data_IF_183646700786
#
_entry.id   IF_183646700786
#
_cell.length_a   1.000
_cell.length_b   1.000
_cell.length_c   1.000
_cell.angle_alpha   90.00
_cell.angle_beta   90.00
_cell.angle_gamma   90.00
#
_symmetry.space_group_name_H-M   'P 1'
#
loop_
_entity.id
_entity.type
_entity.pdbx_description
1 polymer ?
#
# COMPACT_ATOMS: atom_id res chain seq x y z
N UNK A 1 -25.88 -23.15 6.52
CA UNK A 1 -26.24 -23.51 5.24
C UNK A 1 -25.59 -22.51 3.60
N UNK A 2 -26.25 -21.13 3.72
CA UNK A 2 -25.33 -20.33 3.01
C UNK A 2 -24.38 -20.61 2.16
N UNK A 3 -23.21 -20.25 3.18
CA UNK A 3 -21.99 -20.54 2.84
C UNK A 3 -20.69 -21.26 2.03
N UNK A 4 -21.83 -22.66 2.51
CA UNK A 4 -21.19 -23.85 1.66
C UNK A 4 -21.49 -24.27 0.25
N UNK A 5 -22.44 -23.73 -0.11
CA UNK A 5 -23.04 -24.00 -1.30
C UNK A 5 -21.84 -22.87 -2.13
N UNK A 6 -21.96 -21.53 -1.51
CA UNK A 6 -21.15 -20.24 -2.49
C UNK A 6 -19.81 -20.82 -2.10
N UNK A 7 -19.20 -21.36 -1.60
CA UNK A 7 -17.63 -21.75 -1.42
C UNK A 7 -16.84 -22.70 -2.39
N UNK A 8 -18.60 -24.03 -2.41
CA UNK A 8 -18.07 -25.00 -3.63
C UNK A 8 -18.02 -24.69 -4.84
N UNK A 9 -19.04 -23.04 -5.33
CA UNK A 9 -19.28 -22.57 -6.79
C UNK A 9 -17.51 -21.52 -6.78
N UNK A 10 -17.37 -21.45 -5.42
CA UNK A 10 -15.97 -20.35 -5.74
C UNK A 10 -14.91 -21.41 -6.13
N UNK A 11 -14.73 -22.64 -5.48
CA UNK A 11 -13.75 -23.50 -5.66
C UNK A 11 -14.08 -24.33 -6.80
N UNK A 12 -14.83 -24.68 -7.56
CA UNK A 12 -15.18 -25.03 -8.89
C UNK A 12 -15.14 -23.87 -9.68
N UNK A 13 -15.10 -22.78 -9.45
CA UNK A 13 -14.82 -21.78 -10.61
C UNK A 13 -13.32 -21.86 -10.44
N UNK A 14 -12.51 -22.01 -9.18
CA UNK A 14 -11.24 -22.28 -9.21
C UNK A 14 -10.39 -22.85 -10.02
N UNK A 15 -11.02 -24.30 -9.78
CA UNK A 15 -10.56 -25.88 -10.59
C UNK A 15 -10.53 -25.78 -12.22
N UNK A 16 -12.08 -24.78 -12.52
CA UNK A 16 -12.14 -25.05 -13.34
C UNK A 16 -10.69 -23.78 -14.75
N UNK A 17 -9.87 -23.25 -13.54
CA UNK A 17 -9.14 -22.51 -14.05
C UNK A 17 -7.40 -23.27 -13.67
N UNK A 18 -8.05 -24.09 -13.48
CA UNK A 18 -6.75 -25.04 -13.64
C UNK A 18 -5.67 -24.96 -11.52
N UNK A 19 -6.45 -24.19 -11.08
CA UNK A 19 -6.05 -23.93 -9.22
C UNK A 19 -6.47 -25.08 -8.51
N UNK A 20 -5.75 -25.39 -7.98
CA UNK A 20 -6.05 -26.23 -6.57
C UNK A 20 -5.94 -25.45 -5.24
N UNK A 21 -7.04 -25.89 -4.51
CA UNK A 21 -7.75 -24.93 -3.51
C UNK A 21 -7.98 -25.96 -2.27
N UNK A 22 -6.86 -25.64 -1.06
CA UNK A 22 -6.66 -26.31 0.18
C UNK A 22 -6.73 -24.95 1.36
N UNK A 23 -7.65 -25.80 2.25
CA UNK A 23 -7.67 -24.85 4.00
C UNK A 23 -7.57 -25.53 4.88
N UNK A 24 -6.44 -25.09 5.56
CA UNK A 24 -5.86 -25.27 6.81
C UNK A 24 -6.28 -24.36 8.17
N UNK A 25 -7.24 -24.48 8.69
CA UNK A 25 -7.46 -23.47 9.80
C UNK A 25 -7.91 -22.27 8.77
N UNK A 26 -7.06 -20.93 8.93
CA UNK A 26 -7.34 -19.73 8.36
C UNK A 26 -6.57 -19.63 7.23
N UNK A 27 -5.84 -20.53 6.85
CA UNK A 27 -5.24 -20.45 5.56
C UNK A 27 -5.60 -21.30 4.59
N UNK A 28 -5.86 -20.79 3.14
CA UNK A 28 -6.27 -20.71 2.38
C UNK A 28 -5.03 -21.30 1.38
N UNK A 29 -4.44 -22.53 0.75
CA UNK A 29 -3.32 -22.69 0.01
C UNK A 29 -3.82 -22.79 -1.52
N UNK A 30 -3.26 -21.82 -2.28
CA UNK A 30 -3.48 -22.31 -3.83
C UNK A 30 -2.62 -22.63 -4.66
N UNK A 31 -2.66 -23.66 -5.25
CA UNK A 31 -1.83 -24.07 -6.02
C UNK A 31 -2.03 -24.14 -7.44
N UNK A 32 -0.91 -23.60 -8.18
CA UNK A 32 -1.06 -24.07 -10.04
C UNK A 32 -0.63 -25.02 -10.03
N UNK A 33 -0.93 -25.39 -11.34
CA UNK A 33 0.26 -26.86 -12.33
C UNK A 33 1.22 -26.82 -12.32
N UNK A 34 2.10 -27.66 -12.60
CA UNK A 34 2.76 -28.54 -12.77
C UNK A 34 3.03 -27.61 -14.65
N UNK A 35 3.93 -26.86 -14.72
CA UNK A 35 4.47 -26.60 -16.36
C UNK A 35 5.88 -27.19 -16.56
N UNK A 36 5.88 -27.91 -18.04
CA UNK A 36 6.86 -28.09 -18.55
C UNK A 36 8.03 -27.35 -18.51
N UNK A 37 9.06 -27.30 -17.52
CA UNK A 37 10.55 -26.88 -17.72
C UNK A 37 10.61 -26.06 -16.47
N UNK A 38 9.19 -25.73 -15.90
CA UNK A 38 9.46 -25.59 -14.49
C UNK A 38 9.36 -26.47 -13.55
N UNK A 39 10.83 -26.35 -12.16
CA UNK A 39 10.73 -27.37 -11.44
C UNK A 39 10.07 -26.90 -10.28
N UNK A 40 9.32 -26.17 -10.25
CA UNK A 40 8.68 -25.37 -9.19
C UNK A 40 6.99 -25.27 -9.17
N UNK A 41 5.94 -26.04 -8.72
CA UNK A 41 4.63 -25.61 -8.98
C UNK A 41 4.54 -24.19 -7.73
N UNK A 42 4.00 -23.35 -8.41
CA UNK A 42 3.66 -21.99 -7.87
C UNK A 42 2.43 -22.51 -6.75
N UNK A 43 2.82 -21.73 -5.30
CA UNK A 43 2.10 -21.66 -4.75
C UNK A 43 1.95 -20.21 -3.72
N UNK A 44 0.14 -19.77 -3.56
CA UNK A 44 0.10 -18.56 -2.92
C UNK A 44 -0.48 -19.31 -1.44
N UNK A 45 -0.90 -17.98 -0.43
CA UNK A 45 -1.61 -18.39 0.83
C UNK A 45 -2.14 -17.79 1.05
N UNK A 46 -3.54 -17.40 1.33
CA UNK A 46 -4.41 -16.35 2.11
C UNK A 46 -4.79 -16.95 3.60
N UNK A 47 -4.58 -15.84 4.46
CA UNK A 47 -5.21 -15.62 5.62
C UNK A 47 -6.14 -15.14 5.53
N UNK A 48 -7.48 -16.43 5.79
CA UNK A 48 -9.48 -15.92 6.02
C UNK A 48 -9.31 -16.27 7.46
N UNK A 49 -9.79 -15.26 7.90
CA UNK A 49 -10.31 -15.94 8.95
C UNK A 49 -12.10 -16.62 8.84
N UNK A 50 -12.74 -17.29 9.86
CA UNK A 50 -14.22 -17.69 9.71
C UNK A 50 -14.89 -16.61 9.20
N UNK A 51 -15.76 -16.73 8.75
CA UNK A 51 -16.60 -15.85 8.19
C UNK A 51 -16.10 -14.66 7.08
N UNK A 52 -15.04 -15.02 6.40
CA UNK A 52 -13.99 -14.27 5.39
C UNK A 52 -14.33 -14.62 4.20
N UNK A 53 -14.98 -14.56 2.77
CA UNK A 53 -15.07 -15.23 1.85
C UNK A 53 -13.67 -14.96 0.88
N UNK A 54 -13.49 -16.21 -0.15
CA UNK A 54 -12.51 -16.79 -0.75
C UNK A 54 -13.10 -16.00 -2.00
N UNK A 55 -12.30 -14.27 -3.03
CA UNK A 55 -12.40 -14.12 -4.22
C UNK A 55 -11.84 -15.22 -4.95
N UNK A 56 -12.79 -15.71 -6.03
CA UNK A 56 -12.55 -16.44 -7.24
C UNK A 56 -11.06 -15.46 -7.80
N UNK A 57 -11.22 -14.40 -7.99
CA UNK A 57 -10.49 -13.38 -8.91
C UNK A 57 -9.71 -12.87 -8.28
N UNK A 58 -9.30 -12.24 -7.20
CA UNK A 58 -8.29 -12.04 -6.28
C UNK A 58 -7.69 -13.24 -5.90
N UNK A 59 -8.11 -14.51 -5.55
CA UNK A 59 -6.93 -15.94 -6.03
C UNK A 59 -6.52 -16.28 -6.81
N UNK A 60 -6.82 -16.05 -8.19
CA UNK A 60 -6.46 -16.13 -9.41
C UNK A 60 -5.65 -15.20 -9.92
N UNK A 61 -5.62 -13.61 -9.33
CA UNK A 61 -4.42 -12.80 -9.31
C UNK A 61 -3.14 -13.43 -8.62
N UNK A 62 -3.65 -13.86 -7.49
CA UNK A 62 -2.49 -14.19 -6.35
C UNK A 62 -1.69 -15.46 -7.03
N UNK A 63 -2.37 -16.16 -7.75
CA UNK A 63 -1.56 -17.69 -8.26
C UNK A 63 -0.99 -17.42 -8.84
N UNK A 64 -1.31 -16.49 -10.31
CA UNK A 64 -0.65 -15.75 -11.41
C UNK A 64 0.62 -15.50 -10.71
N UNK A 65 0.76 -14.53 -9.81
CA UNK A 65 1.54 -13.97 -8.98
C UNK A 65 2.50 -14.62 -8.75
N UNK A 66 2.04 -15.19 -7.77
CA UNK A 66 3.17 -16.97 -6.90
C UNK A 66 3.99 -17.41 -8.56
N UNK A 67 3.18 -17.36 -9.77
CA UNK A 67 4.06 -17.44 -10.70
C UNK A 67 4.91 -16.89 -11.60
N UNK A 68 4.85 -15.88 -11.43
CA UNK A 68 5.69 -14.62 -12.19
C UNK A 68 7.50 -15.47 -12.15
N UNK A 69 8.25 -15.06 -13.07
CA UNK A 69 9.51 -15.40 -12.96
C UNK A 69 9.65 -14.02 -14.09
N UNK A 70 11.41 -13.93 -14.26
CA UNK A 70 11.33 -12.83 -15.50
C UNK A 70 12.32 -13.53 -16.61
N UNK A 71 12.10 -13.38 -17.64
CA UNK A 71 13.30 -14.30 -18.82
C UNK A 71 14.30 -14.10 -18.55
N UNK A 72 15.32 -12.72 -17.69
CA UNK A 72 16.32 -12.51 -17.99
C UNK A 72 16.93 -13.34 -16.17
N UNK A 73 16.27 -13.78 -15.87
CA UNK A 73 16.75 -14.49 -13.89
C UNK A 73 15.72 -13.32 -13.31
N UNK A 74 15.22 -14.20 -12.18
CA UNK A 74 14.20 -13.69 -11.40
C UNK A 74 12.69 -14.25 -10.94
N UNK A 75 12.30 -14.80 -9.75
CA UNK A 75 11.41 -15.26 -9.89
C UNK A 75 10.72 -14.98 -8.38
N UNK A 76 9.30 -15.38 -8.08
CA UNK A 76 8.81 -14.95 -6.89
C UNK A 76 8.75 -16.06 -5.94
N UNK A 77 9.42 -15.87 -4.84
CA UNK A 77 9.87 -16.61 -3.54
C UNK A 77 8.58 -17.29 -3.32
N UNK A 78 7.85 -16.15 -2.47
CA UNK A 78 6.39 -16.58 -1.78
C UNK A 78 5.05 -15.18 -2.58
N UNK A 79 4.29 -15.41 -2.33
CA UNK A 79 2.89 -14.82 -2.76
C UNK A 79 2.11 -15.28 -1.32
N UNK A 80 1.50 -14.01 -0.52
CA UNK A 80 0.57 -14.16 0.27
C UNK A 80 -0.42 -12.87 0.39
N UNK A 81 -1.57 -13.57 1.02
CA UNK A 81 -2.66 -12.10 1.18
C UNK A 81 -3.16 -12.01 2.41
N UNK A 82 -3.34 -10.90 2.88
CA UNK A 82 -3.90 -10.41 3.94
C UNK A 82 -5.63 -10.69 3.88
N UNK A 83 -6.37 -10.77 5.06
CA UNK A 83 -7.38 -10.58 5.30
C UNK A 83 -9.00 -10.18 3.95
N UNK A 84 -8.19 -8.73 4.02
CA UNK A 84 -8.53 -7.82 3.03
C UNK A 84 -8.66 -8.02 1.85
N UNK A 85 -7.70 -9.12 1.37
CA UNK A 85 -7.23 -8.80 0.02
C UNK A 85 -9.13 -8.99 -1.29
N UNK A 86 -8.37 -8.11 -2.18
CA UNK A 86 -9.32 -8.23 -3.29
C UNK A 86 -8.61 -8.11 -4.41
N UNK A 87 -9.60 -8.26 -5.57
CA UNK A 87 -9.26 -7.92 -6.84
C UNK A 87 -8.94 -6.89 -7.24
N UNK A 88 -7.45 -6.64 -7.40
CA UNK A 88 -6.97 -5.35 -8.40
C UNK A 88 -6.87 -5.35 -9.56
N UNK A 89 -6.22 -4.26 -9.94
CA UNK A 89 -5.85 -4.41 -11.74
C UNK A 89 -5.51 -5.55 -12.25
N UNK A 90 -3.86 -5.73 -11.86
CA UNK A 90 -3.19 -7.07 -12.29
C UNK A 90 -2.96 -8.11 -10.75
N UNK A 91 -2.80 -6.89 -9.61
CA UNK A 91 -2.24 -7.78 -8.61
C UNK A 91 -3.28 -7.20 -7.43
N UNK A 92 -3.96 -8.36 -6.87
CA UNK A 92 -4.51 -8.30 -5.57
C UNK A 92 -4.24 -7.27 -4.68
N UNK A 93 -5.05 -6.65 -4.18
CA UNK A 93 -4.97 -5.72 -3.03
C UNK A 93 -4.38 -6.36 -1.71
N UNK A 94 -3.89 -6.39 -0.69
CA UNK A 94 -3.61 -6.60 0.32
C UNK A 94 -2.56 -8.15 0.33
N UNK A 95 -1.90 -8.33 -1.36
CA UNK A 95 -1.00 -9.18 -1.35
C UNK A 95 0.16 -8.89 -1.23
N UNK A 96 1.05 -9.77 0.16
CA UNK A 96 2.60 -9.13 -0.12
C UNK A 96 3.12 -10.45 -1.04
N UNK A 97 4.58 -10.00 -1.49
CA UNK A 97 5.23 -11.11 -2.45
C UNK A 97 6.62 -10.57 -2.52
N UNK A 98 7.65 -11.94 -2.01
CA UNK A 98 8.60 -11.62 -1.77
C UNK A 98 9.32 -12.37 -2.80
N UNK A 99 10.42 -11.42 -3.70
CA UNK A 99 10.85 -11.69 -4.91
C UNK A 99 12.40 -12.08 -4.89
N UNK A 100 12.80 -12.80 -5.93
CA UNK A 100 14.63 -12.73 -5.74
C UNK A 100 14.84 -10.96 -5.76
N UNK A 101 16.65 -10.78 -5.37
CA UNK A 101 16.64 -9.88 -4.80
C UNK A 101 16.63 -9.36 -6.49
N UNK A 102 17.22 -9.61 -7.81
CA UNK A 102 17.23 -9.23 -9.10
C UNK A 102 15.95 -8.55 -9.25
N UNK A 103 14.52 -9.01 -9.28
CA UNK A 103 13.23 -8.72 -9.84
C UNK A 103 12.42 -8.03 -8.93
N UNK A 104 12.25 -6.95 -9.53
CA UNK A 104 10.90 -6.11 -9.00
C UNK A 104 9.74 -6.09 -9.81
N UNK A 105 8.59 -5.94 -9.65
CA UNK A 105 7.33 -5.92 -10.22
C UNK A 105 7.03 -4.75 -9.46
N UNK A 106 6.82 -3.53 -10.57
CA UNK A 106 5.92 -2.22 -10.02
C UNK A 106 4.86 -2.30 -9.94
N UNK A 107 3.99 -3.38 -10.89
CA UNK A 107 2.52 -3.49 -10.53
C UNK A 107 1.87 -3.76 -9.12
N UNK A 108 2.68 -4.51 -8.50
CA UNK A 108 2.70 -5.01 -7.21
C UNK A 108 3.10 -4.31 -6.14
N UNK A 109 3.86 -2.76 -6.36
CA UNK A 109 3.56 -2.41 -5.75
C UNK A 109 2.32 -1.29 -5.19
N UNK A 110 1.74 -0.85 -7.01
CA UNK A 110 0.67 -0.07 -6.89
C UNK A 110 0.82 1.18 -7.59
N UNK A 111 -0.16 2.40 -8.18
CA UNK A 111 -0.20 3.15 -8.79
C UNK A 111 0.02 4.22 -8.11
N UNK A 112 -0.51 4.25 -6.83
CA UNK A 112 -0.05 5.01 -5.57
C UNK A 112 0.96 4.71 -4.63
N UNK A 113 2.09 4.85 -5.15
CA UNK A 113 3.23 4.67 -3.91
C UNK A 113 3.17 4.96 -3.02
N UNK A 114 3.70 4.59 -1.58
CA UNK A 114 3.88 4.64 -0.59
C UNK A 114 2.18 5.27 -0.01
N UNK A 115 1.37 4.84 -0.92
CA UNK A 115 0.26 4.84 0.31
C UNK A 115 0.00 4.40 1.41
N UNK A 116 -0.54 5.08 2.67
CA UNK A 116 -0.43 4.46 3.82
C UNK A 116 -0.91 5.58 4.99
N UNK A 117 -1.06 5.36 6.16
CA UNK A 117 -1.68 5.95 6.99
C UNK A 117 -0.65 6.90 7.92
N UNK A 118 -1.05 8.22 9.06
CA UNK A 118 -0.32 8.82 9.55
C UNK A 118 -1.29 8.92 11.08
N UNK A 119 -0.86 8.94 11.93
CA UNK A 119 -1.97 9.26 12.88
C UNK A 119 -1.47 10.38 14.14
N UNK A 120 -2.49 11.43 13.69
CA UNK A 120 -1.75 12.64 15.04
C UNK A 120 -2.85 12.58 16.00
N UNK A 121 -2.43 12.27 17.17
CA UNK A 121 -2.72 12.64 18.56
C UNK A 121 -2.72 14.17 19.12
N UNK A 122 -3.65 14.37 19.74
CA UNK A 122 -4.23 15.45 20.26
C UNK A 122 -4.61 15.51 21.53
N UNK A 123 -3.90 16.65 22.17
CA UNK A 123 -5.04 16.56 23.42
C UNK A 123 -5.83 17.59 23.90
N UNK A 124 -7.01 17.02 23.30
CA UNK A 124 -8.17 18.04 23.43
C UNK A 124 -9.56 17.44 23.77
N UNK A 125 -10.26 17.81 24.28
CA UNK A 125 -11.50 17.09 24.85
C UNK A 125 -13.09 17.39 24.11
N UNK A 126 -13.65 16.06 24.19
CA UNK A 126 -14.44 16.00 23.35
C UNK A 126 -15.09 16.94 22.51
N UNK A 127 -15.34 17.57 23.72
CA UNK A 127 -16.93 18.90 23.93
C UNK A 127 -16.53 20.18 22.93
N UNK A 128 -15.03 20.66 23.28
CA UNK A 128 -14.58 21.03 22.54
C UNK A 128 -13.91 20.91 20.83
N UNK A 129 -13.36 19.92 20.53
CA UNK A 129 -13.70 19.14 19.49
C UNK A 129 -14.84 19.09 18.94
N UNK A 130 -15.80 18.33 19.30
CA UNK A 130 -16.90 18.77 18.51
C UNK A 130 -17.77 19.86 18.44
N UNK A 131 -17.77 20.63 19.66
CA UNK A 131 -18.11 22.24 18.86
C UNK A 131 -16.80 22.85 18.01
N UNK A 132 -15.96 22.31 17.76
CA UNK A 132 -15.10 23.09 16.89
C UNK A 132 -15.50 22.30 15.24
N UNK A 133 -15.76 21.07 15.14
CA UNK A 133 -15.59 20.23 14.06
C UNK A 133 -16.33 20.49 12.71
N UNK A 134 -17.16 21.44 12.59
CA UNK A 134 -17.66 21.66 11.11
C UNK A 134 -16.04 22.31 10.68
N UNK A 135 -16.01 23.52 11.46
CA UNK A 135 -15.21 24.08 10.92
C UNK A 135 -13.60 23.40 10.00
N UNK A 136 -13.09 22.59 11.06
CA UNK A 136 -12.12 22.13 10.94
C UNK A 136 -12.21 20.90 9.80
N UNK A 137 -13.32 20.44 9.35
CA UNK A 137 -13.97 19.24 8.28
C UNK A 137 -13.74 20.46 7.04
N UNK A 138 -14.43 21.60 6.76
CA UNK A 138 -14.25 22.73 6.14
C UNK A 138 -13.13 22.85 5.70
N UNK A 139 -11.93 23.23 6.86
CA UNK A 139 -10.87 23.27 6.15
C UNK A 139 -9.94 22.60 5.72
N UNK A 140 -10.11 21.16 6.48
CA UNK A 140 -9.71 19.78 5.72
C UNK A 140 -10.21 19.87 3.79
N UNK A 141 -11.34 19.70 4.29
CA UNK A 141 -12.31 19.64 2.48
C UNK A 141 -11.51 20.59 1.51
N UNK A 142 -11.62 22.01 2.01
CA UNK A 142 -10.54 22.92 1.10
C UNK A 142 -9.46 22.54 0.80
N UNK A 143 -8.34 22.45 2.10
CA UNK A 143 -7.07 22.19 1.60
C UNK A 143 -6.42 20.88 0.94
N UNK A 144 -7.09 19.47 1.08
CA UNK A 144 -7.34 18.04 0.69
C UNK A 144 -7.87 18.00 -0.05
N UNK A 145 -8.87 18.66 -0.31
CA UNK A 145 -9.86 18.08 -1.91
C UNK A 145 -10.25 19.01 -2.79
N UNK A 146 -10.57 20.45 -2.60
CA UNK A 146 -10.94 21.36 -3.39
C UNK A 146 -9.66 22.04 -4.28
N UNK A 147 -8.58 22.39 -3.61
CA UNK A 147 -7.68 22.69 -4.04
C UNK A 147 -6.91 24.07 -3.35
N UNK A 148 -7.87 24.80 -2.10
CA UNK A 148 -7.43 25.86 -1.88
C UNK A 148 -6.76 26.46 -0.75
N UNK A 149 -5.51 24.77 -0.65
CA UNK A 149 -4.76 24.92 0.20
C UNK A 149 -3.68 26.30 -0.39
N UNK A 150 -3.12 27.49 0.80
CA UNK A 150 -2.13 27.94 0.46
C UNK A 150 -0.53 27.37 1.11
N UNK A 151 -0.21 26.66 0.24
CA UNK A 151 1.09 25.63 0.70
C UNK A 151 2.19 25.92 -0.78
N UNK A 152 2.92 27.16 -1.41
CA UNK A 152 3.14 27.08 -2.05
C UNK A 152 4.75 26.45 -1.68
N UNK A 153 5.33 25.98 -2.82
CA UNK A 153 7.11 24.80 -2.54
C UNK A 153 7.89 26.27 -3.38
N UNK A 154 9.05 26.47 -2.91
CA UNK A 154 10.22 26.87 -3.98
C UNK A 154 10.42 24.99 -4.66
N UNK A 155 11.09 25.62 -5.78
CA UNK A 155 11.45 24.11 -6.56
C UNK A 155 12.79 23.69 -5.81
N UNK A 156 13.24 24.35 -5.33
CA UNK A 156 14.53 23.99 -3.86
C UNK A 156 13.99 23.14 -2.93
N UNK A 157 13.19 23.54 -2.55
CA UNK A 157 12.17 22.45 -1.31
C UNK A 157 11.79 21.45 -1.62
N UNK A 158 10.89 20.84 -2.85
CA UNK A 158 10.50 20.08 -3.42
C UNK A 158 11.84 18.89 -4.48
N UNK A 159 12.80 19.57 -4.77
CA UNK A 159 13.92 19.28 -5.09
C UNK A 159 14.41 18.32 -3.98
N UNK A 160 14.50 18.69 -2.60
CA UNK A 160 15.19 18.25 -2.02
C UNK A 160 14.32 17.46 -0.91
N UNK A 161 13.02 17.51 -1.01
CA UNK A 161 12.19 16.29 -0.51
C UNK A 161 11.85 15.22 -1.52
N UNK A 162 11.88 15.55 -2.70
CA UNK A 162 12.39 14.41 -3.97
C UNK A 162 13.61 13.49 -3.63
N UNK A 163 14.29 14.10 -3.36
CA UNK A 163 15.96 13.93 -3.61
C UNK A 163 15.78 12.54 -2.05
N UNK A 164 16.12 13.61 -1.05
CA UNK A 164 16.89 13.18 0.22
C UNK A 164 15.50 13.06 1.42
N UNK A 165 14.30 13.63 1.10
CA UNK A 165 13.11 13.18 1.85
C UNK A 165 12.67 14.30 3.06
N UNK A 166 11.60 14.08 3.27
CA UNK A 166 11.19 15.08 4.27
C UNK A 166 12.16 15.94 5.55
N UNK A 167 12.88 15.46 6.17
CA UNK A 167 14.19 16.46 6.66
C UNK A 167 14.68 17.12 5.94
N UNK A 168 15.21 16.89 4.26
CA UNK A 168 15.99 17.77 3.87
C UNK A 168 15.04 18.57 3.40
N UNK A 169 13.62 18.46 3.11
CA UNK A 169 12.56 19.48 2.60
C UNK A 169 11.96 20.38 4.08
N UNK A 170 12.72 20.14 5.18
CA UNK A 170 12.08 20.78 6.41
C UNK A 170 13.13 21.35 6.40
N UNK A 171 14.87 21.50 6.23
CA UNK A 171 16.25 21.92 6.02
C UNK A 171 15.89 23.00 4.82
N UNK A 172 15.47 22.51 3.95
CA UNK A 172 15.29 23.84 2.78
C UNK A 172 14.22 24.65 2.68
N UNK A 173 13.11 24.64 3.97
CA UNK A 173 12.27 25.04 4.00
C UNK A 173 12.77 26.42 5.54
N UNK A 174 13.29 25.77 5.91
CA UNK A 174 14.14 26.61 7.35
C UNK A 174 15.51 27.91 6.81
N UNK A 175 16.08 27.13 5.24
CA UNK A 175 16.90 28.26 4.86
C UNK A 175 16.36 28.89 3.94
N UNK A 176 15.44 28.88 3.17
CA UNK A 176 14.47 29.40 2.32
C UNK A 176 13.80 30.28 2.88
N UNK A 177 13.21 30.28 4.29
CA UNK A 177 11.71 30.87 4.82
C UNK A 177 10.85 30.63 4.07
N UNK A 178 9.72 29.93 5.30
CA UNK A 178 8.35 29.10 4.82
C UNK A 178 7.31 29.99 4.18
N UNK A 179 6.85 29.52 2.86
CA UNK A 179 5.91 31.38 2.79
C UNK A 179 4.32 30.03 2.69
N UNK A 180 3.36 30.99 2.29
CA UNK A 180 1.93 30.96 2.51
C UNK A 180 1.95 30.25 3.92
N UNK A 181 0.66 29.45 4.26
CA UNK A 181 0.53 28.83 5.38
C UNK A 181 1.75 28.36 6.34
N UNK A 182 2.52 28.09 5.80
CA UNK A 182 3.81 27.50 6.55
C UNK A 182 4.56 28.58 7.40
N UNK A 183 4.33 30.13 6.95
CA UNK A 183 5.04 31.12 7.54
C UNK A 183 4.40 30.91 9.45
N UNK A 184 3.53 30.32 9.43
CA UNK A 184 2.76 29.81 10.44
C UNK A 184 2.54 28.92 11.34
N UNK A 185 3.70 27.88 11.04
CA UNK A 185 3.62 26.72 11.27
C UNK A 185 4.70 26.82 12.30
N UNK A 186 4.77 25.69 13.08
CA UNK A 186 6.00 25.19 14.13
C UNK A 186 7.19 24.40 13.78
N UNK A 187 7.82 24.53 12.99
CA UNK A 187 8.63 24.27 12.07
C UNK A 187 9.48 23.24 13.47
N UNK A 188 9.48 23.56 14.55
CA UNK A 188 10.15 22.53 15.37
C UNK A 188 9.18 21.17 15.93
N UNK A 189 8.00 21.92 15.80
CA UNK A 189 7.07 20.66 16.05
C UNK A 189 6.46 19.39 14.67
N UNK A 190 7.05 20.04 13.84
CA UNK A 190 6.71 19.26 12.47
C UNK A 190 8.43 18.45 12.47
N UNK A 191 9.63 18.97 12.86
CA UNK A 191 10.67 18.31 12.82
C UNK A 191 10.55 16.87 14.04
N UNK A 192 9.66 17.27 15.18
CA UNK A 192 9.28 16.16 16.68
C UNK A 192 8.33 15.10 15.89
N UNK A 193 7.12 15.66 14.86
CA UNK A 193 6.32 15.08 14.15
C UNK A 193 6.97 13.75 13.24
N UNK A 194 8.13 14.62 12.64
CA UNK A 194 8.82 13.63 11.64
C UNK A 194 9.45 12.44 12.15
N UNK A 195 10.37 12.46 13.46
CA UNK A 195 10.95 11.82 14.34
C UNK A 195 9.75 10.71 14.47
N UNK A 196 8.79 10.52 14.27
CA UNK A 196 7.47 9.55 14.80
C UNK A 196 6.78 8.92 13.54
N UNK A 197 7.54 9.50 12.29
CA UNK A 197 7.25 8.83 11.08
C UNK A 197 8.03 7.53 10.52
N UNK A 198 7.01 6.73 9.98
CA UNK A 198 8.35 5.45 9.43
C UNK A 198 9.02 5.97 8.49
N UNK A 199 10.54 5.58 8.51
CA UNK A 199 11.61 6.14 7.70
C UNK A 199 11.68 7.44 7.97
N UNK A 200 11.26 8.33 8.59
CA UNK A 200 11.13 9.99 8.93
C UNK A 200 10.00 10.54 7.82
N UNK A 201 9.50 9.56 7.06
CA UNK A 201 8.53 10.10 6.17
C UNK A 201 9.46 10.14 4.69
N UNK A 202 10.43 9.26 4.73
CA UNK A 202 11.34 9.55 3.83
C UNK A 202 12.03 7.72 2.79
N UNK A 203 11.92 8.05 1.82
CA UNK A 203 12.50 7.36 1.17
C UNK A 203 13.52 7.52 0.16
N UNK A 204 15.06 7.28 -0.52
CA UNK A 204 16.08 7.64 -1.49
C UNK A 204 15.48 8.00 -2.69
N UNK A 205 15.76 8.93 -3.17
CA UNK A 205 15.05 9.16 -4.91
C UNK A 205 15.84 10.03 -5.21
N UNK A 206 15.83 10.09 -6.62
CA UNK A 206 16.25 11.01 -8.07
C UNK A 206 16.10 11.31 -8.72
N UNK A 207 15.81 12.74 -9.11
CA UNK A 207 15.35 13.37 -10.20
C UNK A 207 15.88 13.31 -11.82
N UNK A 208 16.93 12.01 -11.71
CA UNK A 208 16.85 11.24 -12.78
C UNK A 208 15.82 11.11 -14.01
N UNK A 209 14.88 10.60 -13.81
CA UNK A 209 13.56 10.33 -13.99
C UNK A 209 12.20 11.13 -13.58
N UNK A 210 12.44 12.53 -13.51
CA UNK A 210 11.83 13.65 -13.21
C UNK A 210 11.98 14.26 -15.26
#
# INVERSE_FOLDING_TARGET
MSNDKQLRRVLAALARRGLDVERHGPVWSIRGQAEPGRDRVPSAEVLLPDGFELSSKAAEQLARFAAADHPAGGCVHAARATPDFHAGSSVPVGAVVATSPDMLVPEAIGTDINCGMRLHVIDLDLERFMAGKAALVEDLRGDLLLGTRDLPMRRTDLQALYREGAPAWLEALRRGGPLGRLRSADLGELEDELLRSHDLGSFQGSERWL
#
